data_IF_880023124911
#
_entry.id   IF_880023124911
#
_cell.length_a   1.000
_cell.length_b   1.000
_cell.length_c   1.000
_cell.angle_alpha   90.00
_cell.angle_beta   90.00
_cell.angle_gamma   90.00
#
_symmetry.space_group_name_H-M   'P 1'
#
loop_
_entity.id
_entity.type
_entity.pdbx_description
1 polymer ?
#
# COMPACT_ATOMS: atom_id res chain seq x y z
N UNK A 1 10.19 -5.05 13.00
CA UNK A 1 10.17 -7.06 12.99
C UNK A 1 9.88 -6.99 11.84
N UNK A 2 11.87 -7.38 11.23
CA UNK A 2 11.39 -8.35 10.15
C UNK A 2 10.51 -10.02 9.47
N UNK A 3 10.83 -10.36 11.43
CA UNK A 3 10.43 -11.72 11.04
C UNK A 3 8.70 -12.28 11.09
N UNK A 4 8.28 -10.74 11.09
CA UNK A 4 6.31 -10.94 10.15
C UNK A 4 6.04 -10.65 9.34
N UNK A 5 7.19 -10.22 8.41
CA UNK A 5 6.85 -10.09 6.57
C UNK A 5 6.60 -11.54 6.46
N UNK A 6 6.11 -11.50 4.85
CA UNK A 6 5.61 -12.74 3.83
C UNK A 6 4.53 -13.43 4.89
N UNK A 7 3.56 -12.99 6.02
CA UNK A 7 2.63 -13.59 6.61
C UNK A 7 1.49 -13.03 6.41
N UNK A 8 1.14 -12.44 5.33
CA UNK A 8 0.12 -11.53 4.64
C UNK A 8 -0.35 -10.58 5.40
N UNK A 9 0.04 -10.20 6.65
CA UNK A 9 -0.49 -8.83 7.43
C UNK A 9 -0.45 -7.56 6.91
N UNK A 10 0.39 -7.36 6.81
CA UNK A 10 0.63 -5.84 5.66
C UNK A 10 -0.70 -6.27 4.65
N UNK A 11 -1.18 -6.77 3.50
CA UNK A 11 -2.35 -7.07 2.96
C UNK A 11 -3.67 -7.19 3.45
N UNK A 12 -3.07 -7.85 4.70
CA UNK A 12 -4.85 -7.71 5.87
C UNK A 12 -5.03 -6.80 5.97
N UNK A 13 -4.49 -5.84 7.13
CA UNK A 13 -4.32 -4.41 7.38
C UNK A 13 -4.96 -3.73 6.11
N UNK A 14 -3.63 -3.54 5.02
CA UNK A 14 -4.09 -2.75 4.13
C UNK A 14 -6.09 -2.93 3.17
N UNK A 15 -6.30 -4.11 2.83
CA UNK A 15 -7.48 -4.43 2.51
C UNK A 15 -8.72 -4.23 3.76
N UNK A 16 -8.40 -3.94 4.93
CA UNK A 16 -9.54 -3.66 5.88
C UNK A 16 -9.11 -2.08 5.79
N UNK A 17 -8.04 -1.35 5.98
CA UNK A 17 -8.30 0.28 5.69
C UNK A 17 -8.84 0.70 4.42
N UNK A 18 -8.67 -0.18 3.31
CA UNK A 18 -9.43 0.71 1.78
C UNK A 18 -10.94 0.51 2.34
N UNK A 19 -11.52 -0.80 2.93
CA UNK A 19 -12.49 -1.04 3.09
C UNK A 19 -13.78 -0.08 4.15
N UNK A 20 -12.53 0.37 5.20
CA UNK A 20 -13.10 1.48 6.21
C UNK A 20 -13.15 2.74 5.60
N UNK A 21 -11.83 3.13 4.85
CA UNK A 21 -12.56 4.49 3.73
C UNK A 21 -13.69 4.44 3.03
N UNK A 22 -13.33 3.69 2.09
CA UNK A 22 -14.67 3.18 1.77
C UNK A 22 -16.04 3.15 1.41
N UNK A 23 -16.10 2.72 2.82
CA UNK A 23 -17.49 2.70 3.61
C UNK A 23 -17.92 3.84 4.64
N UNK A 24 -16.83 4.97 4.64
CA UNK A 24 -16.93 6.73 5.02
C UNK A 24 -17.05 7.08 3.64
N UNK A 25 -16.84 6.69 2.54
CA UNK A 25 -16.66 7.85 1.59
C UNK A 25 -15.71 8.38 1.42
N UNK A 26 -14.87 7.96 1.64
CA UNK A 26 -13.43 8.37 1.51
C UNK A 26 -12.42 7.73 0.30
N UNK A 27 -11.44 8.52 -0.26
CA UNK A 27 -11.28 7.65 -1.57
C UNK A 27 -9.66 7.39 -0.66
N UNK A 28 -9.79 5.66 -0.77
CA UNK A 28 -8.43 5.51 -0.22
C UNK A 28 -7.04 5.46 -1.38
N UNK A 29 -6.17 6.27 -1.57
CA UNK A 29 -5.36 6.76 -1.80
C UNK A 29 -3.91 6.20 -1.76
N UNK A 30 -2.99 5.36 -2.27
CA UNK A 30 -1.90 5.00 -2.05
C UNK A 30 -1.00 5.34 -2.90
N UNK A 31 0.19 5.68 -2.16
CA UNK A 31 1.41 6.03 -2.35
C UNK A 31 2.69 5.11 -2.61
N UNK A 32 3.08 5.16 -3.27
CA UNK A 32 4.36 3.40 -3.10
C UNK A 32 5.91 3.92 -2.52
N UNK A 33 6.30 3.90 -1.11
CA UNK A 33 7.11 4.53 -1.48
C UNK A 33 8.36 3.43 -2.10
N UNK A 34 8.71 2.14 -2.29
CA UNK A 34 9.31 1.17 -2.95
C UNK A 34 8.35 0.01 -3.60
N UNK A 35 9.10 -1.10 -4.62
CA UNK A 35 8.47 -1.72 -5.25
C UNK A 35 7.88 -2.89 -4.21
N UNK A 36 8.52 -3.18 -2.82
CA UNK A 36 7.46 -4.22 -2.09
C UNK A 36 6.08 -3.38 -2.31
N UNK A 37 5.79 -2.03 -1.40
CA UNK A 37 4.91 -1.71 -1.41
C UNK A 37 3.54 -1.25 -2.79
N UNK A 38 4.44 -1.53 -4.03
CA UNK A 38 3.40 -1.79 -4.98
C UNK A 38 3.12 -3.11 -5.80
N UNK A 39 4.07 -4.24 -5.38
CA UNK A 39 3.17 -5.20 -5.14
C UNK A 39 2.12 -5.78 -4.40
N UNK A 40 2.44 -5.04 -3.04
CA UNK A 40 0.82 -4.96 -2.19
C UNK A 40 -0.10 -3.91 -2.41
N UNK A 41 0.29 -3.16 -3.22
CA UNK A 41 -1.00 -2.46 -4.00
C UNK A 41 -1.56 -2.63 -5.18
N UNK A 42 -0.92 -3.72 -5.72
CA UNK A 42 -1.41 -4.36 -7.24
C UNK A 42 -2.41 -5.40 -6.56
N UNK A 43 -1.60 -5.82 -5.69
CA UNK A 43 -2.51 -7.11 -5.07
C UNK A 43 -3.17 -6.82 -4.34
N UNK A 44 -3.75 -5.41 -3.84
CA UNK A 44 -5.08 -4.13 -3.40
C UNK A 44 -5.92 -4.31 -4.37
N UNK A 45 -5.63 -4.61 -5.45
CA UNK A 45 -6.33 -3.80 -6.57
C UNK A 45 -5.93 -2.79 -7.57
N UNK A 46 -4.96 -1.72 -6.84
CA UNK A 46 -4.41 -0.71 -6.87
C UNK A 46 -3.60 -0.96 -8.97
N UNK A 47 -3.64 -0.03 -9.48
CA UNK A 47 -2.55 -0.16 -10.89
C UNK A 47 -1.35 1.08 -10.73
N UNK A 48 0.02 0.61 -10.88
CA UNK A 48 1.15 1.21 -11.37
C UNK A 48 0.28 2.76 -11.96
N UNK A 49 0.78 3.65 -11.69
CA UNK A 49 0.68 4.80 -12.76
C UNK A 49 1.96 5.13 -13.39
N UNK A 50 2.79 6.09 -12.50
CA UNK A 50 4.01 6.23 -13.09
C UNK A 50 5.05 6.39 -12.16
N UNK A 51 6.60 6.11 -12.04
CA UNK A 51 7.58 5.72 -11.31
C UNK A 51 7.84 7.37 -10.90
N UNK A 52 8.40 8.42 -10.19
CA UNK A 52 8.83 9.61 -10.19
C UNK A 52 10.16 9.71 -8.56
N UNK A 53 10.46 10.82 -9.38
CA UNK A 53 12.06 10.74 -8.38
C UNK A 53 11.59 11.42 -7.07
N UNK A 54 12.05 10.39 -5.97
CA UNK A 54 12.46 11.37 -4.76
C UNK A 54 12.98 11.34 -3.68
N UNK A 55 13.22 12.49 -3.28
CA UNK A 55 14.86 12.77 -2.63
C UNK A 55 14.43 12.71 -1.24
N UNK A 56 15.40 11.92 -0.17
CA UNK A 56 15.34 11.64 1.18
C UNK A 56 16.69 12.92 1.72
N UNK A 57 16.62 13.13 2.90
CA UNK A 57 17.38 13.47 3.66
C UNK A 57 17.48 12.62 4.83
N UNK A 58 19.04 12.33 5.06
CA UNK A 58 19.33 11.00 5.96
C UNK A 58 18.90 11.46 7.45
#
# INVERSE_FOLDING_TARGET
MPEYRQRGLATVCGARLILEALKRGLYPSWDAFDLRSVALAEKLGYHVDHPYAMYSML
#
